data_IF_043685525571
#
_entry.id   IF_043685525571
#
_cell.length_a   1.000
_cell.length_b   1.000
_cell.length_c   1.000
_cell.angle_alpha   90.00
_cell.angle_beta   90.00
_cell.angle_gamma   90.00
#
_symmetry.space_group_name_H-M   'P 1'
#
loop_
_entity.id
_entity.type
_entity.pdbx_description
1 polymer ?
#
# COMPACT_ATOMS: atom_id res chain seq x y z
N UNK A 1 -36.89 -10.15 4.21
CA UNK A 1 -35.72 -10.62 4.57
C UNK A 1 -36.00 -11.72 5.24
N UNK A 2 -35.19 -13.39 4.94
CA UNK A 2 -35.94 -14.57 5.49
C UNK A 2 -35.58 -14.21 6.89
N UNK A 3 -36.28 -15.14 7.60
CA UNK A 3 -36.15 -15.13 8.99
C UNK A 3 -34.90 -15.91 9.34
N UNK A 4 -34.33 -15.45 10.49
CA UNK A 4 -32.55 -16.22 10.84
C UNK A 4 -32.96 -17.00 10.85
N UNK A 5 -31.99 -18.20 10.75
CA UNK A 5 -31.99 -19.77 10.89
C UNK A 5 -31.58 -20.30 12.22
N UNK A 6 -31.98 -21.06 12.95
CA UNK A 6 -31.81 -21.51 13.89
C UNK A 6 -30.66 -21.19 14.83
N UNK A 7 -29.19 -21.29 13.76
CA UNK A 7 -27.84 -21.38 14.26
C UNK A 7 -27.58 -19.63 14.83
N UNK A 8 -28.20 -18.78 13.91
CA UNK A 8 -28.29 -17.10 14.32
C UNK A 8 -28.73 -16.67 15.57
N UNK A 9 -29.70 -17.76 16.22
CA UNK A 9 -30.66 -17.45 17.13
C UNK A 9 -29.56 -18.26 18.48
N UNK A 10 -29.03 -18.85 17.96
CA UNK A 10 -27.55 -19.43 19.30
C UNK A 10 -26.67 -18.84 19.43
N UNK A 11 -25.86 -17.61 18.36
CA UNK A 11 -25.34 -16.61 18.86
C UNK A 11 -25.64 -15.54 19.42
N UNK A 12 -27.08 -15.56 19.53
CA UNK A 12 -27.52 -14.33 20.08
C UNK A 12 -28.44 -14.49 21.28
N UNK A 13 -27.70 -15.79 21.90
CA UNK A 13 -28.80 -15.77 23.10
C UNK A 13 -28.88 -15.05 24.27
N UNK A 14 -29.95 -14.63 24.88
CA UNK A 14 -30.21 -13.44 25.43
C UNK A 14 -29.55 -13.64 26.67
N UNK A 15 -28.12 -13.98 27.26
CA UNK A 15 -27.45 -13.37 28.38
C UNK A 15 -28.28 -12.24 29.27
N UNK A 16 -28.49 -12.44 30.54
CA UNK A 16 -29.00 -11.17 31.44
C UNK A 16 -27.45 -10.86 31.82
N UNK A 17 -26.92 -9.96 30.53
CA UNK A 17 -25.46 -8.95 31.64
C UNK A 17 -26.39 -7.83 31.85
N UNK A 18 -25.94 -7.36 33.45
CA UNK A 18 -26.16 -6.34 34.60
C UNK A 18 -25.82 -5.35 33.73
N UNK A 19 -24.62 -5.48 32.95
CA UNK A 19 -24.49 -3.82 32.14
C UNK A 19 -24.73 -4.30 30.23
N UNK A 20 -24.89 -3.74 29.61
CA UNK A 20 -24.91 -3.56 28.53
C UNK A 20 -23.20 -3.78 27.67
N UNK A 21 -22.52 -3.48 28.27
CA UNK A 21 -21.06 -3.77 28.00
C UNK A 21 -20.26 -4.64 28.79
N UNK A 22 -21.24 -5.66 29.86
CA UNK A 22 -20.61 -6.79 30.37
C UNK A 22 -20.84 -8.07 29.22
N UNK A 23 -19.33 -8.27 29.23
CA UNK A 23 -19.52 -9.54 28.48
C UNK A 23 -18.82 -9.26 27.13
N UNK A 24 -18.73 -8.34 27.00
CA UNK A 24 -17.96 -7.57 25.56
C UNK A 24 -16.66 -7.40 25.68
N UNK A 25 -15.46 -8.28 24.92
CA UNK A 25 -14.25 -8.05 24.86
C UNK A 25 -13.45 -7.25 23.26
N UNK A 26 -14.44 -6.63 22.88
CA UNK A 26 -13.70 -5.63 21.95
C UNK A 26 -13.02 -4.16 23.06
N UNK A 27 -12.46 -3.56 21.96
CA UNK A 27 -11.74 -2.38 22.78
C UNK A 27 -12.76 -1.28 22.54
N UNK A 28 -12.72 -0.22 23.68
CA UNK A 28 -13.67 0.90 24.24
C UNK A 28 -13.13 2.26 23.95
N UNK A 29 -11.68 2.18 23.27
CA UNK A 29 -10.71 3.39 22.82
C UNK A 29 -10.76 2.92 21.57
N UNK A 30 -10.94 4.32 20.89
CA UNK A 30 -10.34 5.09 19.26
C UNK A 30 -8.77 5.04 19.34
N UNK A 31 -8.56 4.59 18.11
CA UNK A 31 -7.02 4.82 17.96
C UNK A 31 -7.09 5.50 16.34
N UNK A 32 -6.11 6.86 16.54
CA UNK A 32 -6.12 7.52 14.90
C UNK A 32 -4.99 7.34 14.39
N UNK A 33 -4.92 6.61 12.94
CA UNK A 33 -3.19 6.64 12.76
C UNK A 33 -3.77 6.63 11.21
N UNK A 34 -2.42 6.19 10.29
CA UNK A 34 -3.01 6.09 8.76
C UNK A 34 -2.39 4.99 8.70
N UNK A 35 -2.37 3.88 7.63
CA UNK A 35 -2.00 2.54 7.31
C UNK A 35 -1.03 2.42 5.91
N UNK A 36 -1.36 3.92 5.50
CA UNK A 36 -0.97 3.57 3.87
C UNK A 36 -0.04 5.32 3.29
N UNK A 37 1.29 5.67 4.12
CA UNK A 37 1.82 6.71 3.86
C UNK A 37 3.31 5.94 3.29
N UNK A 38 3.96 6.93 1.80
CA UNK A 38 4.80 6.73 1.43
C UNK A 38 5.56 7.94 1.24
N UNK A 39 7.02 7.70 1.67
CA UNK A 39 8.12 8.03 1.66
C UNK A 39 9.25 8.25 0.95
N UNK A 40 10.25 8.84 0.69
CA UNK A 40 11.09 8.92 -0.32
C UNK A 40 11.91 7.54 -0.95
N UNK A 41 11.27 6.59 -0.06
CA UNK A 41 12.07 4.76 -0.44
C UNK A 41 10.45 4.18 -1.50
N UNK A 42 9.46 4.87 -1.80
CA UNK A 42 8.32 4.18 -2.48
C UNK A 42 8.72 4.98 -4.25
N UNK A 43 8.04 4.21 -4.89
CA UNK A 43 8.56 4.78 -6.22
C UNK A 43 7.91 5.81 -6.98
N UNK A 44 6.60 5.77 -6.86
CA UNK A 44 5.99 6.89 -6.96
C UNK A 44 6.29 8.63 -5.88
N UNK A 45 6.38 8.18 -4.73
CA UNK A 45 6.58 9.68 -3.89
C UNK A 45 7.89 10.14 -3.98
N UNK A 46 8.80 9.29 -4.37
CA UNK A 46 10.25 9.37 -5.09
C UNK A 46 10.17 10.27 -6.21
N UNK A 47 9.97 9.51 -7.35
CA UNK A 47 9.58 10.05 -8.22
C UNK A 47 9.28 11.77 -8.24
N UNK A 48 8.17 12.17 -7.39
CA UNK A 48 7.46 13.54 -7.45
C UNK A 48 8.14 14.16 -6.26
N UNK A 49 9.40 13.83 -6.16
CA UNK A 49 10.60 14.65 -5.40
C UNK A 49 10.31 14.57 -3.25
N UNK A 50 9.34 13.34 -3.02
CA UNK A 50 9.90 12.68 -1.94
C UNK A 50 11.07 12.74 -1.84
N UNK A 51 11.83 14.04 -0.33
CA UNK A 51 12.61 13.02 0.37
C UNK A 51 13.44 12.39 1.54
N UNK A 52 12.13 12.36 2.16
CA UNK A 52 11.92 12.02 3.51
C UNK A 52 11.80 10.74 3.53
N UNK A 53 12.62 9.82 4.37
CA UNK A 53 12.20 8.39 4.86
C UNK A 53 11.84 8.12 5.96
N UNK A 54 11.46 6.62 5.68
CA UNK A 54 10.58 6.38 7.21
C UNK A 54 11.01 6.77 8.48
N UNK A 55 12.56 6.95 8.89
CA UNK A 55 12.73 7.76 10.13
C UNK A 55 11.60 9.06 10.35
N UNK A 56 12.03 9.77 9.15
CA UNK A 56 11.44 11.35 8.93
C UNK A 56 9.46 10.98 9.38
N UNK A 57 9.11 10.08 8.34
CA UNK A 57 7.49 10.10 8.80
C UNK A 57 7.38 9.23 10.23
N UNK A 58 7.90 8.65 10.88
CA UNK A 58 7.75 8.17 12.17
C UNK A 58 8.08 9.24 13.39
N UNK A 59 9.02 9.98 12.69
CA UNK A 59 8.80 11.53 13.62
C UNK A 59 8.09 12.81 13.54
N UNK A 60 7.45 12.52 12.53
CA UNK A 60 5.97 13.45 12.13
C UNK A 60 4.98 13.17 12.91
N UNK A 61 4.61 11.20 12.60
CA UNK A 61 3.69 10.69 12.76
C UNK A 61 3.73 10.80 14.55
N UNK A 62 4.86 10.82 15.12
CA UNK A 62 4.54 10.91 16.47
C UNK A 62 4.51 12.60 17.18
N UNK A 63 4.59 13.17 16.11
CA UNK A 63 4.40 14.91 16.46
C UNK A 63 5.34 15.64 16.49
N UNK A 64 6.88 15.31 16.21
CA UNK A 64 8.07 15.84 16.39
C UNK A 64 8.00 16.56 14.70
N UNK A 65 8.32 17.89 15.04
CA UNK A 65 8.67 19.22 13.71
C UNK A 65 9.59 18.39 12.45
N UNK A 66 9.36 18.00 11.40
CA UNK A 66 10.09 17.41 10.33
C UNK A 66 10.12 18.99 9.56
N UNK A 67 11.28 18.86 8.57
CA UNK A 67 11.56 19.26 7.58
C UNK A 67 10.97 18.75 6.20
N UNK A 68 9.77 19.37 5.30
CA UNK A 68 9.71 18.52 4.67
C UNK A 68 10.57 18.68 3.58
N UNK A 69 10.14 17.53 1.99
CA UNK A 69 11.14 17.99 1.11
C UNK A 69 11.09 19.25 0.23
N UNK A 70 10.31 20.14 0.54
CA UNK A 70 10.11 21.73 -0.47
C UNK A 70 10.73 22.92 0.83
N UNK A 71 11.44 22.02 1.97
CA UNK A 71 11.70 22.83 2.92
C UNK A 71 11.03 23.83 4.31
N UNK A 72 9.49 23.11 4.13
CA UNK A 72 8.74 24.02 5.03
C UNK A 72 9.02 22.87 6.06
N UNK A 73 9.14 23.57 7.43
CA UNK A 73 8.95 23.44 8.89
C UNK A 73 7.23 22.37 9.04
N UNK A 74 6.89 22.02 9.31
CA UNK A 74 5.99 20.94 9.65
C UNK A 74 5.36 20.29 10.92
N UNK A 75 4.31 20.03 11.13
CA UNK A 75 4.39 19.35 12.35
C UNK A 75 2.82 18.87 12.81
N UNK A 76 2.11 17.75 13.31
CA UNK A 76 1.10 17.86 13.35
C UNK A 76 0.90 18.37 14.84
N UNK A 77 -0.29 18.73 14.86
CA UNK A 77 -1.37 19.57 16.31
C UNK A 77 -1.21 18.35 17.11
N UNK A 78 -1.81 17.15 16.73
CA UNK A 78 -1.64 15.86 17.45
C UNK A 78 -1.44 14.50 17.29
N UNK A 79 -0.05 13.78 17.74
CA UNK A 79 0.40 12.56 17.23
C UNK A 79 -0.67 11.80 17.17
N UNK A 80 -0.68 10.61 16.04
CA UNK A 80 -1.05 9.77 15.70
C UNK A 80 -0.70 8.32 16.95
N UNK A 81 -1.63 7.39 16.95
CA UNK A 81 -1.52 6.21 17.93
C UNK A 81 -0.79 5.05 17.02
N UNK A 82 -1.04 6.02 15.88
CA UNK A 82 -0.36 4.07 14.76
C UNK A 82 0.35 4.90 13.28
N UNK A 83 1.46 4.25 12.91
CA UNK A 83 1.73 4.29 11.56
C UNK A 83 2.08 3.14 11.07
N UNK A 84 1.73 2.96 9.55
CA UNK A 84 2.62 2.19 8.70
C UNK A 84 2.92 2.77 7.79
N UNK A 85 4.32 2.70 7.09
CA UNK A 85 4.73 3.27 6.52
C UNK A 85 5.05 2.10 4.98
N UNK A 86 3.98 2.66 3.82
CA UNK A 86 3.83 1.88 3.00
C UNK A 86 4.41 1.50 1.61
N UNK A 87 5.90 1.68 1.67
CA UNK A 87 6.70 2.32 0.31
C UNK A 87 6.17 0.91 -0.73
N UNK A 88 6.27 1.40 -2.13
CA UNK A 88 5.85 0.43 -3.25
C UNK A 88 6.62 -0.81 -3.03
N UNK A 89 7.00 -2.02 -3.06
CA UNK A 89 7.69 -3.01 -3.16
C UNK A 89 8.29 -3.11 -4.62
N UNK A 90 8.01 -2.57 -5.22
CA UNK A 90 8.29 -2.86 -6.82
C UNK A 90 9.78 -1.54 -6.87
N UNK A 91 10.96 -1.73 -7.29
CA UNK A 91 11.40 -0.95 -6.57
C UNK A 91 12.23 0.03 -5.80
N UNK A 92 11.79 -0.60 -4.61
CA UNK A 92 11.77 -0.03 -3.24
C UNK A 92 12.97 0.46 -3.15
N UNK A 93 13.19 1.75 -2.45
CA UNK A 93 14.94 2.38 -2.53
C UNK A 93 15.25 3.07 -3.54
N UNK A 94 14.82 2.63 -4.91
CA UNK A 94 15.49 3.19 -5.99
C UNK A 94 15.56 4.70 -6.02
N UNK A 95 15.07 5.51 -5.41
CA UNK A 95 15.07 7.13 -5.64
C UNK A 95 16.07 7.47 -4.27
N UNK A 96 16.23 6.98 -3.45
CA UNK A 96 17.30 7.39 -2.23
C UNK A 96 18.86 6.66 -2.88
N UNK A 97 18.99 6.30 -3.51
CA UNK A 97 20.18 5.38 -4.63
C UNK A 97 20.59 6.09 -5.55
N UNK A 98 19.34 6.53 -6.56
CA UNK A 98 19.86 7.56 -7.28
C UNK A 98 19.96 8.64 -7.15
N UNK A 99 19.92 9.33 -5.76
CA UNK A 99 19.75 10.68 -5.61
C UNK A 99 21.28 10.91 -4.71
N UNK A 100 21.92 9.49 -4.11
CA UNK A 100 22.93 9.64 -3.58
C UNK A 100 24.10 9.70 -4.70
N UNK A 101 23.98 8.65 -5.37
CA UNK A 101 24.42 8.78 -6.95
C UNK A 101 25.59 7.15 -6.76
N UNK A 102 24.73 6.31 -6.11
CA UNK A 102 25.52 5.07 -6.02
C UNK A 102 26.41 4.49 -7.33
N UNK A 103 27.56 4.09 -6.81
CA UNK A 103 28.34 3.34 -8.08
C UNK A 103 27.71 2.85 -9.37
N UNK A 104 26.83 2.20 -9.03
CA UNK A 104 25.52 1.52 -9.88
C UNK A 104 24.79 2.02 -11.22
N UNK A 105 24.61 2.99 -10.57
CA UNK A 105 24.20 3.91 -11.49
C UNK A 105 24.83 4.93 -11.90
N UNK A 106 26.18 5.28 -11.38
CA UNK A 106 26.77 6.21 -11.88
C UNK A 106 27.97 5.65 -13.18
N UNK A 107 27.85 4.33 -12.78
CA UNK A 107 28.38 2.90 -14.20
C UNK A 107 27.61 2.92 -15.42
N UNK A 108 26.32 3.09 -15.44
CA UNK A 108 25.11 2.84 -15.91
C UNK A 108 25.01 4.14 -17.00
N UNK A 109 24.85 4.38 -18.19
CA UNK A 109 24.97 5.78 -18.79
C UNK A 109 23.35 6.06 -18.44
N UNK A 110 22.33 5.54 -18.01
CA UNK A 110 21.26 5.71 -18.09
C UNK A 110 21.21 6.24 -16.77
N UNK A 111 21.78 5.86 -15.86
CA UNK A 111 21.97 5.56 -14.23
C UNK A 111 22.57 7.11 -14.09
N UNK A 112 23.60 7.33 -14.44
CA UNK A 112 24.25 8.70 -14.71
C UNK A 112 23.77 9.59 -15.02
N UNK A 113 23.41 9.69 -16.09
CA UNK A 113 22.15 10.67 -16.55
C UNK A 113 20.91 11.35 -15.69
N UNK A 114 20.57 10.18 -15.36
CA UNK A 114 19.05 10.30 -14.50
C UNK A 114 19.55 10.29 -13.22
N UNK A 115 20.99 10.73 -12.52
CA UNK A 115 21.62 11.37 -11.77
C UNK A 115 21.74 12.53 -11.59
N UNK A 116 22.20 13.48 -13.01
CA UNK A 116 22.67 14.34 -13.17
C UNK A 116 21.59 15.10 -13.43
N UNK A 117 20.33 15.26 -13.69
CA UNK A 117 18.86 15.60 -14.41
C UNK A 117 17.97 15.67 -12.41
N UNK A 118 18.58 14.60 -11.56
CA UNK A 118 18.05 14.61 -10.83
C UNK A 118 18.51 15.70 -9.50
N UNK A 119 20.24 15.72 -10.10
CA UNK A 119 20.69 17.00 -9.12
C UNK A 119 20.35 18.35 -9.57
N UNK A 120 19.88 18.93 -11.12
CA UNK A 120 19.78 19.83 -11.54
C UNK A 120 18.54 20.17 -10.89
N UNK A 121 16.89 18.97 -10.64
CA UNK A 121 16.27 19.27 -10.13
C UNK A 121 15.18 20.24 -10.94
N UNK A 122 13.76 20.53 -10.58
CA UNK A 122 13.04 21.54 -11.53
C UNK A 122 12.45 20.59 -12.32
N UNK A 123 12.80 21.23 -14.02
CA UNK A 123 11.73 20.25 -14.62
C UNK A 123 12.89 19.39 -15.50
N UNK A 124 14.34 19.43 -15.01
CA UNK A 124 15.07 18.15 -15.09
C UNK A 124 14.44 16.70 -14.30
N UNK A 125 13.89 17.41 -12.85
CA UNK A 125 14.22 16.21 -11.98
C UNK A 125 12.23 15.80 -12.38
N UNK A 126 11.25 16.33 -12.78
CA UNK A 126 9.97 15.77 -13.44
C UNK A 126 10.57 14.68 -14.86
N UNK A 127 11.41 15.60 -15.41
CA UNK A 127 11.36 14.81 -16.88
C UNK A 127 12.11 13.40 -16.60
N UNK A 128 13.18 13.12 -15.83
CA UNK A 128 13.33 11.77 -15.11
C UNK A 128 12.42 10.87 -14.55
N UNK A 129 11.40 11.67 -13.45
CA UNK A 129 10.23 10.57 -13.07
C UNK A 129 9.37 10.04 -14.17
N UNK A 130 8.85 11.42 -15.11
CA UNK A 130 8.24 10.60 -16.10
C UNK A 130 9.29 9.43 -16.94
N UNK A 131 10.08 9.45 -17.18
CA UNK A 131 11.03 8.69 -18.01
C UNK A 131 11.08 7.33 -17.61
N UNK A 132 11.22 7.32 -16.17
CA UNK A 132 11.35 5.93 -15.28
C UNK A 132 9.73 5.72 -15.73
N UNK A 133 8.59 6.34 -14.85
CA UNK A 133 7.53 5.65 -14.80
C UNK A 133 6.97 4.87 -16.42
N UNK A 134 7.18 5.69 -17.30
CA UNK A 134 7.65 5.59 -18.82
C UNK A 134 8.17 3.95 -19.07
N UNK A 135 9.52 3.64 -18.49
CA UNK A 135 10.04 2.91 -18.46
C UNK A 135 9.93 1.90 -17.91
N UNK A 136 9.01 1.45 -16.66
CA UNK A 136 8.71 0.91 -16.20
C UNK A 136 6.81 0.57 -16.66
N UNK A 137 6.38 0.99 -17.45
CA UNK A 137 4.75 0.57 -17.86
C UNK A 137 5.49 -0.28 -19.32
N UNK A 138 6.12 0.77 -19.89
CA UNK A 138 6.81 -0.36 -21.20
C UNK A 138 7.32 -1.32 -21.02
N UNK A 139 8.11 -1.75 -20.20
CA UNK A 139 8.93 -2.54 -20.21
C UNK A 139 10.47 -2.29 -20.24
N UNK A 140 10.79 -0.95 -20.85
CA UNK A 140 12.03 -0.36 -21.41
C UNK A 140 12.79 -0.20 -20.37
N UNK A 141 12.83 -0.33 -18.59
CA UNK A 141 13.46 0.60 -17.37
C UNK A 141 14.85 -0.75 -17.43
N UNK A 142 15.70 0.48 -17.20
CA UNK A 142 17.15 -0.96 -17.04
C UNK A 142 17.39 -1.88 -15.87
N UNK A 143 17.28 -3.01 -16.06
CA UNK A 143 17.44 -4.18 -15.17
C UNK A 143 18.36 -4.02 -14.49
N UNK A 144 19.86 -3.39 -14.80
CA UNK A 144 20.76 -3.13 -14.17
C UNK A 144 20.53 -2.37 -12.85
N UNK A 145 19.73 -1.10 -13.48
CA UNK A 145 19.59 -0.13 -12.32
C UNK A 145 18.12 -0.74 -11.13
N UNK A 146 17.26 -1.91 -11.54
CA UNK A 146 16.12 -2.47 -10.85
C UNK A 146 16.50 -2.73 -9.41
N UNK A 147 15.66 -2.27 -8.72
CA UNK A 147 15.79 -3.05 -7.43
C UNK A 147 14.68 -3.50 -6.77
N UNK A 148 14.79 -5.01 -6.97
CA UNK A 148 14.05 -6.15 -6.96
C UNK A 148 14.37 -7.39 -5.98
N UNK A 149 13.25 -7.89 -5.31
CA UNK A 149 13.39 -9.17 -4.70
C UNK A 149 14.44 -10.05 -4.96
N UNK A 150 15.45 -10.64 -3.96
CA UNK A 150 16.66 -11.48 -3.93
C UNK A 150 18.17 -10.42 -4.17
N UNK A 151 17.91 -9.50 -4.57
CA UNK A 151 18.88 -8.61 -4.57
C UNK A 151 19.63 -7.71 -3.03
N UNK A 152 20.70 -7.23 -2.71
CA UNK A 152 21.26 -6.59 -1.72
C UNK A 152 20.79 -5.54 -1.78
N UNK A 153 20.42 -4.24 -2.76
CA UNK A 153 19.77 -3.01 -2.56
C UNK A 153 18.38 -3.58 -2.21
N UNK A 154 17.60 -4.77 -2.77
CA UNK A 154 15.73 -4.57 -2.24
C UNK A 154 16.01 -5.13 -0.78
N UNK A 155 17.22 -6.08 -0.33
CA UNK A 155 16.80 -6.75 1.37
C UNK A 155 17.86 -5.32 2.45
N UNK A 156 18.32 -4.48 1.67
CA UNK A 156 18.98 -3.29 2.57
C UNK A 156 17.84 -2.10 2.50
N UNK A 157 16.80 -1.86 1.70
CA UNK A 157 15.55 -1.08 1.48
C UNK A 157 15.08 -1.34 2.18
N UNK A 158 14.59 -3.06 2.37
CA UNK A 158 13.54 -3.35 3.43
C UNK A 158 13.78 -3.00 4.34
N UNK A 159 15.23 -3.71 5.06
CA UNK A 159 16.03 -3.55 6.23
C UNK A 159 16.09 -1.79 6.90
N UNK A 160 15.90 -0.32 5.97
CA UNK A 160 15.68 0.24 6.22
C UNK A 160 14.21 0.40 7.44
N UNK A 161 12.95 0.36 6.20
CA UNK A 161 11.99 0.14 7.02
C UNK A 161 11.48 -0.60 8.25
N UNK A 162 12.19 -2.04 8.28
CA UNK A 162 11.68 -2.77 9.63
C UNK A 162 12.41 -1.85 10.64
N UNK A 163 13.97 -1.73 10.21
CA UNK A 163 14.89 -1.15 11.57
C UNK A 163 14.36 0.47 11.91
N UNK A 164 13.32 1.14 11.07
CA UNK A 164 12.74 2.42 11.18
C UNK A 164 11.43 2.08 12.25
N UNK A 165 10.93 1.32 12.01
CA UNK A 165 9.44 0.57 12.68
C UNK A 165 10.27 0.42 14.13
N UNK A 166 10.92 -0.39 14.38
CA UNK A 166 11.25 -1.37 15.21
C UNK A 166 11.87 0.09 16.17
N UNK A 167 12.76 1.17 15.85
CA UNK A 167 13.14 2.13 16.43
C UNK A 167 12.31 3.01 17.07
N UNK A 168 11.07 2.71 16.55
CA UNK A 168 10.23 4.22 16.86
C UNK A 168 8.90 3.92 17.35
N UNK A 169 8.74 2.39 17.10
CA UNK A 169 7.72 1.48 17.67
C UNK A 169 8.03 1.11 19.50
N UNK A 170 6.95 2.08 20.30
CA UNK A 170 6.76 2.34 21.69
C UNK A 170 5.53 1.84 21.86
N UNK A 171 5.36 0.42 22.86
CA UNK A 171 4.29 0.13 22.98
C UNK A 171 3.41 0.70 23.50
N UNK A 172 2.14 1.07 23.94
CA UNK A 172 1.14 1.84 25.06
C UNK A 172 1.20 3.40 24.57
N UNK A 173 2.13 4.13 23.71
CA UNK A 173 2.03 5.44 23.02
C UNK A 173 1.87 5.58 21.82
N UNK A 174 2.78 4.75 21.06
CA UNK A 174 2.66 4.87 19.52
C UNK A 174 2.90 3.23 19.11
N UNK A 175 2.10 3.17 17.96
CA UNK A 175 2.67 1.75 17.49
C UNK A 175 3.03 1.95 15.86
N UNK A 176 4.41 1.79 15.79
CA UNK A 176 4.82 1.46 14.28
C UNK A 176 4.97 0.32 13.68
N UNK A 177 3.63 0.02 12.71
CA UNK A 177 3.73 -1.45 12.23
C UNK A 177 4.96 -1.28 10.86
N UNK A 178 4.93 -2.65 10.80
CA UNK A 178 6.15 -2.65 9.72
C UNK A 178 4.97 -3.11 8.43
N UNK A 179 5.17 -2.55 7.28
CA UNK A 179 4.20 -3.24 6.10
C UNK A 179 4.77 -2.45 5.05
N UNK A 180 4.06 -2.66 3.59
CA UNK A 180 4.85 -2.33 2.50
C UNK A 180 3.38 -2.55 1.46
N UNK A 181 3.64 -1.77 0.29
CA UNK A 181 2.14 -1.80 -0.51
C UNK A 181 3.20 -2.57 -1.87
N UNK A 182 2.27 -3.50 -1.60
CA UNK A 182 2.36 -4.46 -3.15
C UNK A 182 1.42 -3.70 -4.33
N UNK A 183 1.98 -3.46 -5.22
CA UNK A 183 2.01 -2.58 -6.58
C UNK A 183 1.41 -3.49 -7.88
N UNK A 184 0.45 -4.23 -7.79
CA UNK A 184 0.09 -4.74 -9.15
C UNK A 184 -0.87 -3.39 -9.92
N UNK A 185 -0.36 -3.30 -10.96
CA UNK A 185 -0.80 -2.47 -11.82
C UNK A 185 -1.19 -3.47 -13.27
N UNK A 186 -2.26 -3.92 -13.65
CA UNK A 186 -2.59 -4.87 -14.60
C UNK A 186 -3.46 -3.78 -15.54
N UNK A 187 -2.41 -3.94 -17.07
CA UNK A 187 -2.78 -2.45 -18.00
C UNK A 187 -3.50 -1.27 -17.65
N UNK A 188 -2.64 -0.58 -16.52
CA UNK A 188 -3.00 0.66 -15.82
C UNK A 188 -4.19 0.53 -14.74
N UNK A 189 -4.61 -0.45 -14.70
CA UNK A 189 -5.43 -0.59 -13.25
C UNK A 189 -5.00 -0.97 -11.91
N UNK A 190 -5.24 -0.32 -11.37
CA UNK A 190 -4.96 -0.75 -10.02
C UNK A 190 -5.69 -1.69 -9.14
N UNK A 191 -4.36 -2.42 -8.58
CA UNK A 191 -4.57 -3.75 -7.98
C UNK A 191 -4.43 -3.29 -6.61
N UNK A 192 -3.44 -2.47 -5.82
CA UNK A 192 -2.55 -2.30 -4.59
C UNK A 192 -3.59 -2.56 -3.57
N UNK A 193 -2.59 -3.47 -2.73
CA UNK A 193 -2.50 -3.65 -1.31
C UNK A 193 -1.75 -3.14 -0.75
N UNK A 194 -1.81 -2.56 0.85
CA UNK A 194 -0.98 -2.35 1.93
C UNK A 194 -0.66 -3.67 2.41
N UNK A 195 0.48 -4.24 3.07
CA UNK A 195 0.51 -5.30 3.50
C UNK A 195 1.33 -4.97 4.54
N UNK A 196 0.74 -5.51 5.67
CA UNK A 196 0.74 -5.07 6.95
C UNK A 196 1.11 -6.29 8.02
N UNK A 197 2.22 -5.86 8.93
CA UNK A 197 2.54 -7.56 9.84
C UNK A 197 2.38 -6.81 10.87
N UNK A 198 1.65 -7.97 12.04
CA UNK A 198 1.58 -8.04 13.31
C UNK A 198 2.65 -8.03 14.13
N UNK A 199 3.69 -8.54 13.40
CA UNK A 199 4.84 -9.03 14.10
C UNK A 199 5.99 -7.75 14.35
N UNK A 200 7.07 -8.03 14.92
CA UNK A 200 8.05 -7.18 15.01
C UNK A 200 9.27 -7.36 13.80
N UNK A 201 10.08 -6.65 13.94
CA UNK A 201 11.47 -7.26 13.00
C UNK A 201 12.14 -8.19 12.81
N UNK A 202 11.78 -9.04 14.14
CA UNK A 202 12.43 -10.05 14.16
C UNK A 202 11.78 -11.61 13.33
N UNK A 203 10.45 -10.93 12.78
CA UNK A 203 10.00 -12.28 11.78
C UNK A 203 9.69 -11.53 10.77
N UNK A 204 9.42 -10.33 10.38
CA UNK A 204 9.14 -9.17 9.17
C UNK A 204 10.26 -9.76 8.29
N UNK A 205 11.90 -9.09 9.43
CA UNK A 205 12.97 -9.07 8.17
C UNK A 205 13.32 -10.71 8.22
N UNK A 206 12.71 -11.43 8.19
CA UNK A 206 12.95 -13.19 7.81
C UNK A 206 12.18 -12.94 6.10
N UNK A 207 11.65 -12.34 5.85
CA UNK A 207 11.18 -12.33 4.28
C UNK A 207 11.41 -10.65 3.88
N UNK A 208 11.44 -11.05 1.99
CA UNK A 208 11.39 -9.80 1.83
C UNK A 208 10.27 -9.13 1.29
N UNK A 209 9.63 -7.95 1.13
CA UNK A 209 8.19 -7.31 0.73
C UNK A 209 7.91 -8.30 -1.05
N UNK A 210 6.65 -8.95 -0.96
CA UNK A 210 6.51 -9.62 -2.31
C UNK A 210 6.10 -8.40 -3.62
N UNK A 211 6.98 -8.86 -4.13
CA UNK A 211 6.71 -7.67 -5.32
C UNK A 211 5.58 -8.19 -6.39
N UNK A 212 5.60 -7.51 -7.89
CA UNK A 212 4.86 -7.60 -8.69
C UNK A 212 5.75 -8.04 -9.78
N UNK A 213 7.00 -8.43 -9.98
CA UNK A 213 8.25 -8.44 -10.79
C UNK A 213 8.61 -9.77 -10.93
N UNK A 214 8.28 -10.76 -12.08
CA UNK A 214 8.92 -12.34 -11.77
C UNK A 214 10.49 -12.17 -11.90
N UNK A 215 11.17 -13.58 -11.42
CA UNK A 215 9.88 -14.72 -10.86
C UNK A 215 10.17 -15.13 -9.62
N UNK A 216 10.28 -13.41 -8.92
CA UNK A 216 10.26 -13.76 -6.99
C UNK A 216 8.93 -12.63 -6.78
N UNK A 217 8.27 -12.31 -7.67
CA UNK A 217 7.27 -11.59 -7.97
C UNK A 217 5.67 -12.40 -8.72
N UNK A 218 4.61 -11.74 -8.61
CA UNK A 218 3.54 -11.74 -9.47
C UNK A 218 2.82 -10.70 -9.06
N UNK A 219 1.62 -10.20 -10.42
CA UNK A 219 0.84 -9.28 -10.41
C UNK A 219 -0.68 -10.31 -10.26
N UNK A 220 -1.02 -11.47 -9.91
CA UNK A 220 -2.07 -12.04 -9.12
C UNK A 220 -1.96 -11.98 -7.41
N UNK A 221 -3.14 -11.59 -7.42
CA UNK A 221 -3.64 -11.55 -6.07
C UNK A 221 -3.49 -12.57 -4.92
N UNK A 222 -3.42 -13.61 -5.71
CA UNK A 222 -3.39 -15.28 -5.35
C UNK A 222 -2.57 -15.73 -4.72
N UNK A 223 -1.49 -15.34 -5.86
CA UNK A 223 -0.09 -15.45 -5.27
C UNK A 223 0.16 -14.49 -4.28
N UNK A 224 0.01 -13.49 -4.07
CA UNK A 224 0.28 -12.45 -2.68
C UNK A 224 0.07 -13.32 -1.79
N UNK A 225 -1.06 -13.98 -1.39
CA UNK A 225 -2.36 -14.43 -0.65
C UNK A 225 -1.42 -15.87 0.01
N UNK A 226 -0.64 -16.76 -1.09
CA UNK A 226 0.12 -18.13 -1.14
C UNK A 226 1.21 -17.32 -0.37
N UNK A 227 1.85 -16.04 -0.62
CA UNK A 227 2.98 -15.83 0.13
C UNK A 227 2.77 -15.36 1.29
N UNK A 228 1.76 -14.51 1.42
CA UNK A 228 1.28 -14.38 2.88
C UNK A 228 1.15 -15.62 3.73
N UNK A 229 0.41 -16.66 3.31
CA UNK A 229 0.30 -17.86 3.94
C UNK A 229 1.62 -18.68 4.37
N UNK A 230 2.86 -18.25 3.70
CA UNK A 230 4.25 -18.88 3.26
C UNK A 230 4.69 -18.47 4.60
N UNK A 231 4.59 -17.19 4.55
CA UNK A 231 5.22 -16.55 5.92
C UNK A 231 4.55 -17.07 7.15
N UNK A 232 3.03 -16.75 7.36
CA UNK A 232 2.47 -17.33 8.73
C UNK A 232 3.21 -19.22 9.39
N UNK A 233 3.05 -19.62 8.18
CA UNK A 233 3.54 -20.61 8.06
C UNK A 233 5.03 -21.58 8.49
N UNK A 234 6.15 -20.62 8.00
CA UNK A 234 7.45 -20.39 8.05
C UNK A 234 7.53 -19.79 9.52
N UNK A 235 7.06 -18.57 10.12
CA UNK A 235 7.29 -17.70 11.15
C UNK A 235 6.84 -17.88 12.02
N UNK A 236 5.43 -18.73 12.27
CA UNK A 236 4.33 -18.27 13.19
C UNK A 236 4.09 -16.59 13.19
N UNK A 237 4.21 -16.28 12.30
CA UNK A 237 3.65 -14.88 12.13
C UNK A 237 2.38 -14.25 11.76
N UNK A 238 1.96 -13.46 11.63
CA UNK A 238 0.53 -12.92 11.11
C UNK A 238 0.39 -11.32 10.38
N UNK A 239 -0.33 -12.02 9.41
CA UNK A 239 -0.51 -10.05 8.32
C UNK A 239 -1.48 -10.29 7.61
N UNK A 240 -2.23 -9.21 7.39
CA UNK A 240 -3.18 -8.63 6.67
C UNK A 240 -3.13 -7.80 5.08
N UNK A 241 -3.76 -7.70 4.19
CA UNK A 241 -3.44 -6.57 3.55
C UNK A 241 -5.03 -6.02 3.01
N UNK A 242 -4.68 -4.81 2.70
CA UNK A 242 -5.68 -3.48 2.64
C UNK A 242 -5.90 -3.40 0.97
N UNK A 243 -7.01 -3.31 0.98
CA UNK A 243 -7.23 -2.66 -0.70
C UNK A 243 -7.67 -1.83 -1.01
N UNK A 244 -7.26 -0.83 -1.70
CA UNK A 244 -7.49 0.97 -2.07
C UNK A 244 -7.53 0.94 -3.31
N UNK A 245 -8.11 1.87 -3.49
CA UNK A 245 -8.32 3.22 -5.26
C UNK A 245 -9.26 1.75 -6.45
N UNK A 246 -9.99 1.33 -5.65
CA UNK A 246 -11.12 0.82 -6.55
C UNK A 246 -11.57 1.55 -7.77
N UNK A 247 -11.82 3.02 -7.28
CA UNK A 247 -12.29 4.14 -7.98
C UNK A 247 -11.56 4.13 -9.69
N UNK A 248 -9.86 3.48 -9.19
CA UNK A 248 -8.96 3.57 -10.31
C UNK A 248 -8.93 2.13 -10.81
N UNK A 249 -9.12 1.31 -10.42
CA UNK A 249 -9.17 0.14 -11.34
C UNK A 249 -9.45 -0.45 -12.24
N UNK A 250 -10.84 -0.03 -12.77
CA UNK A 250 -11.72 -0.56 -14.10
C UNK A 250 -12.18 -1.67 -13.31
N UNK A 251 -12.76 -1.91 -12.63
CA UNK A 251 -13.20 -2.89 -12.12
C UNK A 251 -12.67 -4.25 -11.38
N UNK A 252 -11.34 -4.20 -12.19
CA UNK A 252 -10.44 -5.33 -11.49
C UNK A 252 -9.68 -5.19 -10.01
N UNK A 253 -10.09 -4.50 -9.14
CA UNK A 253 -10.01 -4.76 -7.75
C UNK A 253 -10.49 -5.67 -7.15
N UNK A 254 -12.23 -5.45 -7.59
CA UNK A 254 -13.43 -6.81 -7.06
C UNK A 254 -14.24 -7.44 -8.28
N UNK A 255 -13.06 -7.80 -9.00
CA UNK A 255 -14.00 -7.95 -10.48
C UNK A 255 -15.36 -9.18 -10.06
N UNK A 256 -16.26 -9.38 -10.89
CA UNK A 256 -17.35 -10.44 -11.00
C UNK A 256 -16.39 -11.86 -11.28
N UNK A 257 -15.31 -12.01 -12.27
CA UNK A 257 -14.74 -13.14 -12.82
C UNK A 257 -13.51 -13.21 -12.68
N UNK A 258 -12.33 -13.85 -12.66
CA UNK A 258 -10.70 -13.95 -12.20
C UNK A 258 -10.94 -13.19 -13.93
N UNK A 259 -9.93 -12.21 -13.38
CA UNK A 259 -9.07 -11.34 -14.87
C UNK A 259 -8.40 -11.88 -15.88
N UNK A 260 -7.48 -13.14 -15.11
CA UNK A 260 -6.19 -14.24 -15.41
C UNK A 260 -6.84 -15.31 -16.15
N UNK A 261 -8.13 -16.13 -15.85
CA UNK A 261 -8.48 -16.96 -16.35
C UNK A 261 -10.28 -17.03 -17.17
N UNK A 262 -10.64 -15.71 -16.88
CA UNK A 262 -12.45 -15.84 -17.41
C UNK A 262 -13.61 -16.55 -16.66
N UNK A 263 -12.80 -17.38 -15.36
CA UNK A 263 -13.42 -17.90 -14.44
C UNK A 263 -14.43 -17.27 -13.73
N UNK A 264 -15.67 -17.50 -13.51
CA UNK A 264 -15.98 -17.29 -12.07
C UNK A 264 -15.74 -17.36 -10.68
N UNK A 265 -15.09 -16.57 -9.87
CA UNK A 265 -15.17 -16.51 -8.93
C UNK A 265 -15.73 -17.79 -8.11
N UNK A 266 -15.41 -18.34 -7.17
CA UNK A 266 -15.65 -19.29 -6.23
C UNK A 266 -15.61 -19.14 -4.68
N UNK A 267 -16.41 -20.07 -3.64
CA UNK A 267 -16.47 -19.96 -2.13
C UNK A 267 -14.84 -19.76 -1.58
N UNK A 268 -14.18 -20.64 -2.21
CA UNK A 268 -13.33 -21.12 -2.00
C UNK A 268 -12.14 -19.71 -2.03
N UNK A 269 -12.32 -18.88 -3.21
CA UNK A 269 -11.24 -17.64 -3.64
C UNK A 269 -12.38 -16.28 -2.58
N UNK A 270 -13.36 -16.74 -2.56
CA UNK A 270 -13.58 -15.56 -1.46
C UNK A 270 -13.39 -15.49 0.10
N UNK A 271 -13.77 -16.96 0.21
CA UNK A 271 -12.98 -17.19 1.86
C UNK A 271 -11.89 -16.91 1.81
N UNK A 272 -10.51 -17.01 0.63
CA UNK A 272 -9.46 -16.91 0.88
C UNK A 272 -9.26 -15.41 0.93
N UNK A 273 -10.44 -14.45 0.43
CA UNK A 273 -10.02 -13.17 0.14
C UNK A 273 -10.07 -12.53 1.56
N UNK A 274 -11.51 -13.05 2.28
CA UNK A 274 -11.89 -12.32 3.46
C UNK A 274 -10.83 -13.04 4.53
N UNK A 275 -10.02 -13.85 4.24
CA UNK A 275 -9.15 -14.45 5.20
C UNK A 275 -7.73 -13.16 5.63
N UNK A 276 -7.45 -12.53 4.24
CA UNK A 276 -6.12 -12.09 3.69
C UNK A 276 -6.74 -10.40 3.78
N UNK A 277 -7.62 -10.17 3.24
CA UNK A 277 -8.19 -9.02 2.77
C UNK A 277 -9.81 -8.62 3.57
N UNK A 278 -9.48 -8.23 5.39
CA UNK A 278 -10.85 -8.12 5.61
C UNK A 278 -10.73 -6.74 5.88
N UNK A 279 -10.34 -5.94 5.12
CA UNK A 279 -10.58 -4.34 5.26
C UNK A 279 -10.18 -3.80 4.12
N UNK A 280 -10.71 -2.78 3.63
CA UNK A 280 -11.07 -1.46 2.79
C UNK A 280 -10.54 -0.22 2.81
N UNK A 281 -9.89 0.26 2.34
CA UNK A 281 -9.49 1.57 2.35
C UNK A 281 -10.94 2.43 1.73
N UNK A 282 -11.18 3.62 2.33
CA UNK A 282 -12.04 4.03 1.90
C UNK A 282 -12.27 5.27 1.04
N UNK A 283 -11.11 6.16 1.56
CA UNK A 283 -10.98 7.45 0.72
C UNK A 283 -9.03 7.75 0.57
N UNK A 284 -8.62 8.38 0.22
CA UNK A 284 -7.13 8.92 0.19
C UNK A 284 -6.86 10.06 -0.79
N UNK A 285 -5.84 10.58 -1.00
CA UNK A 285 -5.86 12.10 -1.64
C UNK A 285 -6.12 11.65 -2.90
N UNK A 286 -6.22 10.15 -3.60
CA UNK A 286 -6.30 9.76 -4.81
C UNK A 286 -7.97 9.65 -5.51
N UNK A 287 -8.81 10.00 -4.64
CA UNK A 287 -10.56 9.98 -4.72
C UNK A 287 -10.91 8.61 -3.29
N UNK A 288 -11.97 8.86 -3.65
CA UNK A 288 -13.18 8.02 -2.82
C UNK A 288 -13.06 6.12 -3.60
N UNK A 289 -12.83 5.55 -2.65
CA UNK A 289 -12.52 3.89 -3.38
C UNK A 289 -14.15 2.80 -2.95
N UNK A 290 -15.01 3.74 -2.16
CA UNK A 290 -16.00 2.77 -1.60
C UNK A 290 -17.56 3.38 -2.90
N UNK A 291 -17.83 4.33 -2.83
CA UNK A 291 -18.76 4.59 -3.42
C UNK A 291 -18.35 6.18 -4.88
N UNK A 292 -19.35 6.93 -5.32
CA UNK A 292 -19.73 7.22 -6.28
C UNK A 292 -21.39 7.72 -6.78
N UNK A 293 -21.80 8.82 -7.25
CA UNK A 293 -23.12 9.34 -7.50
C UNK A 293 -23.68 8.42 -8.10
N UNK A 294 -23.11 7.81 -9.52
CA UNK A 294 -23.48 7.31 -10.41
C UNK A 294 -23.84 5.76 -10.19
N UNK A 295 -23.24 5.04 -9.24
CA UNK A 295 -23.35 3.87 -8.61
C UNK A 295 -24.34 3.76 -7.57
N UNK A 296 -24.22 4.73 -6.78
CA UNK A 296 -24.83 5.01 -5.15
C UNK A 296 -25.91 6.19 -5.31
N UNK A 297 -26.87 6.53 -6.07
CA UNK A 297 -27.39 7.57 -6.48
C UNK A 297 -28.49 8.25 -4.82
N UNK A 298 -28.85 7.25 -4.18
CA UNK A 298 -29.76 7.64 -2.83
C UNK A 298 -29.03 7.84 -1.83
N UNK A 299 -27.12 7.75 -1.97
CA UNK A 299 -26.30 8.02 -0.78
C UNK A 299 -25.89 9.37 -0.91
N UNK A 300 -26.22 10.29 -0.27
CA UNK A 300 -26.16 11.74 0.28
C UNK A 300 -24.51 11.67 0.25
N UNK A 301 -23.46 11.12 0.67
CA UNK A 301 -22.17 11.56 0.49
C UNK A 301 -21.56 10.98 0.00
N UNK A 302 -22.08 10.05 -1.91
CA UNK A 302 -21.41 9.47 -2.81
C UNK A 302 -20.51 10.50 -3.43
N UNK A 303 -20.72 11.77 -3.79
CA UNK A 303 -19.85 12.45 -4.15
C UNK A 303 -18.91 13.01 -3.80
N UNK A 304 -18.51 12.56 -2.36
CA UNK A 304 -17.45 13.36 -1.32
C UNK A 304 -16.13 12.85 -2.35
N UNK A 305 -15.01 14.08 -2.55
CA UNK A 305 -13.90 13.56 -3.12
C UNK A 305 -13.87 12.33 -4.02
N UNK A 306 -14.54 12.33 -4.37
CA UNK A 306 -14.55 11.06 -6.13
C UNK A 306 -13.39 11.82 -7.12
N UNK A 307 -13.64 10.81 -7.61
CA UNK A 307 -11.80 10.97 -8.51
C UNK A 307 -12.34 9.88 -9.52
N UNK A 308 -13.14 10.20 -10.73
CA UNK A 308 -13.63 9.34 -12.26
C UNK A 308 -12.63 9.81 -13.48
N UNK A 309 -11.34 10.06 -13.46
CA UNK A 309 -10.61 10.46 -14.78
C UNK A 309 -10.33 9.06 -15.16
N UNK A 310 -10.20 8.26 -14.93
CA UNK A 310 -9.72 7.13 -15.07
C UNK A 310 -9.06 5.66 -14.50
N UNK A 311 -8.10 4.80 -15.23
CA UNK A 311 -7.33 4.28 -14.35
C UNK A 311 -6.52 4.67 -13.89
N UNK A 312 -5.33 3.75 -12.91
CA UNK A 312 -4.21 4.53 -12.71
C UNK A 312 -3.37 5.32 -12.88
N UNK A 313 -2.98 4.82 -14.27
CA UNK A 313 -2.27 5.45 -15.17
C UNK A 313 -2.85 6.33 -16.69
N UNK A 314 -3.60 6.91 -16.24
CA UNK A 314 -4.71 7.31 -17.09
C UNK A 314 -4.25 7.12 -18.84
N UNK A 315 -4.42 6.24 -18.84
CA UNK A 315 -4.21 5.29 -20.05
C UNK A 315 -5.93 5.01 -21.16
N UNK A 316 -6.72 4.99 -19.49
CA UNK A 316 -8.20 4.90 -20.17
C UNK A 316 -8.74 6.12 -19.33
N UNK A 317 -9.49 6.78 -20.02
CA UNK A 317 -10.74 7.96 -19.14
C UNK A 317 -11.93 7.27 -19.55
N UNK A 318 -12.73 7.03 -18.41
CA UNK A 318 -14.17 6.71 -18.24
C UNK A 318 -15.42 8.17 -18.35
N UNK A 319 -16.02 7.17 -18.95
CA UNK A 319 -17.55 7.87 -18.59
C UNK A 319 -18.04 7.18 -17.46
N UNK A 320 -19.52 7.93 -17.28
CA UNK A 320 -19.84 7.20 -15.78
C UNK A 320 -20.52 5.74 -16.19
N UNK A 321 -20.87 5.77 -17.67
CA UNK A 321 -21.14 4.48 -17.73
C UNK A 321 -20.40 2.91 -17.68
N UNK A 322 -18.69 3.12 -17.08
CA UNK A 322 -17.90 2.22 -17.43
C UNK A 322 -17.43 2.27 -16.05
N UNK A 323 -18.23 3.25 -15.20
CA UNK A 323 -17.59 3.14 -13.83
C UNK A 323 -17.90 1.49 -13.02
N UNK A 324 -16.72 1.40 -12.42
CA UNK A 324 -16.93 0.23 -11.32
C UNK A 324 -15.90 -0.02 -10.38
N UNK A 325 -16.58 -0.35 -9.06
CA UNK A 325 -15.69 0.02 -8.14
C UNK A 325 -15.51 -1.84 -7.52
#
# INVERSE_FOLDING_TARGET
>A
LPAPTDDIKDVFKKENHYSPYAGRSFPTNVYWGDTHLHTGMSMDAGAFGATLLPDDAHRFARGEEVTSSTGLKVKLSRPLDFLVVADHSDNMGFFPRLRSGEPDFLADPTGKRWYGMIQEGGQEGVKVAVEIIQGLTQGTFPPALASLPGSDAYRDAWQVTVKSAEKFNEPGRYTAFIGYEWTSTEKGANRHRVVIYRDGGHKASMVEPYSTVPPLGSPDERDLWKWMETYEDKTGGDLLAIAHNGNMSNGVMFPIADTFTGKPYDRAWAEARIKWEPLYEITQIKGDGETHPFLSPNDEFADYETWDQGNLDLTELKTNEMLQY
#
